data_IF_278221416189
#
_entry.id   IF_278221416189
#
_cell.length_a   1.000
_cell.length_b   1.000
_cell.length_c   1.000
_cell.angle_alpha   90.00
_cell.angle_beta   90.00
_cell.angle_gamma   90.00
#
_symmetry.space_group_name_H-M   'P 1'
#
loop_
_entity.id
_entity.type
_entity.pdbx_description
1 polymer ?
#
# COMPACT_ATOMS: atom_id res chain seq x y z
N UNK A 1 -64.09 53.24 -40.01
CA UNK A 1 -64.15 53.84 -38.57
C UNK A 1 -64.23 52.35 -37.99
N UNK A 2 -63.21 52.22 -36.53
CA UNK A 2 -63.07 51.82 -35.64
C UNK A 2 -61.92 51.26 -35.98
N UNK A 3 -60.76 51.86 -34.66
CA UNK A 3 -59.63 51.20 -34.39
C UNK A 3 -59.82 50.23 -33.32
N UNK A 4 -58.37 49.34 -33.26
CA UNK A 4 -57.42 49.29 -31.63
C UNK A 4 -58.03 47.99 -31.30
N UNK A 5 -57.22 47.10 -31.01
CA UNK A 5 -56.40 46.92 -29.46
C UNK A 5 -55.33 45.32 -30.05
N UNK A 6 -53.95 45.86 -30.32
CA UNK A 6 -52.84 44.53 -30.49
C UNK A 6 -52.50 44.33 -28.83
N UNK A 7 -52.50 43.24 -28.41
CA UNK A 7 -51.89 42.55 -26.90
C UNK A 7 -50.97 41.91 -27.32
N UNK A 8 -49.39 42.03 -26.95
CA UNK A 8 -48.21 41.33 -27.25
C UNK A 8 -48.11 40.72 -25.39
N UNK A 9 -47.80 39.41 -25.75
CA UNK A 9 -47.49 38.72 -24.62
C UNK A 9 -46.94 37.73 -24.97
N UNK A 10 -45.89 36.79 -26.16
CA UNK A 10 -45.12 35.69 -26.49
C UNK A 10 -43.97 35.91 -25.17
N UNK A 11 -43.99 35.20 -24.15
CA UNK A 11 -43.33 35.14 -23.37
C UNK A 11 -41.54 34.51 -24.38
N UNK A 12 -40.47 34.66 -24.13
CA UNK A 12 -39.31 34.02 -24.82
C UNK A 12 -39.20 32.47 -24.35
N UNK A 13 -39.29 31.48 -24.88
CA UNK A 13 -38.83 30.30 -24.74
C UNK A 13 -37.76 29.90 -23.70
N UNK A 14 -37.17 29.64 -22.59
CA UNK A 14 -36.07 29.53 -21.64
C UNK A 14 -35.34 28.93 -22.85
N UNK A 15 -34.45 28.96 -23.24
CA UNK A 15 -33.15 29.18 -23.63
C UNK A 15 -32.48 28.33 -22.66
N UNK A 16 -32.65 26.39 -23.26
CA UNK A 16 -31.99 25.61 -22.49
C UNK A 16 -30.65 26.09 -22.64
N UNK A 17 -29.82 25.97 -21.58
CA UNK A 17 -28.66 26.41 -21.13
C UNK A 17 -27.77 25.38 -21.61
N UNK A 18 -26.44 25.52 -22.06
CA UNK A 18 -25.83 24.11 -22.47
C UNK A 18 -24.95 23.93 -21.46
N UNK A 19 -24.52 22.36 -20.83
CA UNK A 19 -24.08 22.34 -20.04
C UNK A 19 -22.52 22.87 -19.48
N UNK A 20 -22.22 24.06 -20.39
CA UNK A 20 -20.56 24.33 -20.21
C UNK A 20 -20.26 25.62 -19.76
N UNK A 21 -20.74 26.02 -18.49
CA UNK A 21 -20.74 27.15 -18.00
C UNK A 21 -20.04 27.40 -16.77
N UNK A 22 -20.06 26.01 -16.04
CA UNK A 22 -19.15 26.38 -14.75
C UNK A 22 -17.81 26.42 -14.44
N UNK A 23 -17.50 27.71 -14.48
CA UNK A 23 -15.67 27.79 -14.14
C UNK A 23 -15.02 27.16 -13.58
N UNK A 24 -13.63 26.57 -13.69
CA UNK A 24 -12.68 25.71 -13.63
C UNK A 24 -12.87 25.66 -11.93
N UNK A 25 -12.51 27.37 -11.46
CA UNK A 25 -12.42 27.61 -10.80
C UNK A 25 -12.99 27.55 -9.59
N UNK A 26 -14.44 28.05 -9.75
CA UNK A 26 -15.52 27.37 -8.96
C UNK A 26 -15.99 26.37 -8.96
N UNK A 27 -15.97 25.35 -9.89
CA UNK A 27 -16.18 23.89 -9.25
C UNK A 27 -15.26 23.30 -8.29
N UNK A 28 -13.81 23.75 -8.62
CA UNK A 28 -13.01 23.73 -7.20
C UNK A 28 -13.73 24.15 -5.85
N UNK A 29 -13.86 25.44 -6.15
CA UNK A 29 -14.02 25.71 -5.19
C UNK A 29 -15.34 24.57 -4.39
N UNK A 30 -15.80 24.57 -5.08
CA UNK A 30 -17.57 23.31 -4.38
C UNK A 30 -16.76 22.47 -3.96
N UNK A 31 -15.94 21.86 -4.61
CA UNK A 31 -15.18 20.47 -3.44
C UNK A 31 -14.63 20.76 -2.52
N UNK A 32 -13.66 21.84 -2.60
CA UNK A 32 -12.92 22.24 -1.26
C UNK A 32 -13.58 22.68 0.02
N UNK A 33 -14.78 23.12 -0.70
CA UNK A 33 -15.93 23.90 0.43
C UNK A 33 -16.79 22.30 0.84
N UNK A 34 -16.64 21.66 0.42
CA UNK A 34 -17.66 19.66 0.52
C UNK A 34 -16.56 19.24 1.44
N UNK A 35 -15.51 19.29 1.37
CA UNK A 35 -14.56 18.88 1.89
C UNK A 35 -14.25 19.51 3.17
N UNK A 36 -14.10 20.72 3.53
CA UNK A 36 -14.11 21.38 4.87
C UNK A 36 -15.74 21.06 5.54
N UNK A 37 -16.82 21.21 4.68
CA UNK A 37 -17.42 20.41 5.63
C UNK A 37 -17.66 18.76 6.18
N UNK A 38 -17.02 18.19 5.33
CA UNK A 38 -16.79 17.05 5.67
C UNK A 38 -15.87 16.29 7.10
N UNK A 39 -14.80 17.38 7.18
CA UNK A 39 -13.45 17.52 7.89
C UNK A 39 -14.38 18.16 9.44
N UNK A 40 -15.33 19.14 9.12
CA UNK A 40 -16.02 20.22 10.53
C UNK A 40 -16.61 19.16 10.90
N UNK A 41 -17.97 18.23 10.44
CA UNK A 41 -18.61 17.75 11.11
C UNK A 41 -17.81 16.31 11.59
N UNK A 42 -17.10 15.69 10.67
CA UNK A 42 -15.93 14.58 11.50
C UNK A 42 -15.48 15.00 12.82
N UNK A 43 -14.84 16.51 12.92
CA UNK A 43 -14.17 16.98 13.95
C UNK A 43 -15.14 16.70 14.93
N UNK A 44 -16.59 17.82 14.54
CA UNK A 44 -17.72 17.89 15.68
C UNK A 44 -18.29 16.53 16.35
N UNK A 45 -18.66 15.41 15.45
CA UNK A 45 -18.98 14.21 15.80
C UNK A 45 -18.57 12.82 14.62
N UNK A 46 -17.12 12.66 14.89
CA UNK A 46 -16.53 11.36 14.28
C UNK A 46 -17.31 10.17 14.33
N UNK A 47 -18.50 10.04 14.62
CA UNK A 47 -19.88 8.72 14.99
C UNK A 47 -20.75 9.15 13.90
N UNK A 48 -20.96 10.17 13.91
CA UNK A 48 -22.04 10.71 12.59
C UNK A 48 -21.41 10.48 11.06
N UNK A 49 -21.53 8.93 11.04
CA UNK A 49 -21.56 8.42 9.61
C UNK A 49 -22.44 8.44 8.69
N UNK A 50 -23.65 8.80 9.02
CA UNK A 50 -24.85 8.73 8.07
C UNK A 50 -24.79 10.27 7.48
N UNK A 51 -24.20 11.47 7.82
CA UNK A 51 -24.34 12.74 7.07
C UNK A 51 -22.88 12.79 6.23
N UNK A 52 -21.63 12.23 6.89
CA UNK A 52 -20.65 12.00 6.60
C UNK A 52 -20.30 11.17 4.90
N UNK A 53 -21.32 10.37 5.12
CA UNK A 53 -21.34 9.27 3.98
C UNK A 53 -22.26 10.24 3.06
N UNK A 54 -23.44 11.29 3.41
CA UNK A 54 -24.10 11.88 2.13
C UNK A 54 -22.74 13.36 1.77
N UNK A 55 -21.92 13.79 2.42
CA UNK A 55 -21.17 15.03 2.00
C UNK A 55 -19.84 14.15 1.54
N UNK A 56 -19.34 13.22 1.54
CA UNK A 56 -18.18 11.92 0.64
C UNK A 56 -19.03 11.95 -0.59
N UNK A 57 -20.44 11.49 -0.92
CA UNK A 57 -21.12 11.53 -2.24
C UNK A 57 -21.03 12.45 -2.93
N UNK A 58 -21.31 13.57 -2.21
CA UNK A 58 -21.48 15.15 -2.71
C UNK A 58 -19.71 15.44 -3.49
N UNK A 59 -19.15 14.76 -2.22
CA UNK A 59 -17.54 15.52 -2.77
C UNK A 59 -17.46 14.56 -3.74
N UNK A 60 -17.36 13.48 -3.93
CA UNK A 60 -17.13 12.41 -5.31
C UNK A 60 -17.60 13.15 -6.74
N UNK A 61 -18.65 13.17 -6.12
CA UNK A 61 -19.79 14.21 -7.56
C UNK A 61 -19.07 15.39 -7.85
N UNK A 62 -19.18 16.05 -7.41
CA UNK A 62 -18.18 17.41 -7.47
C UNK A 62 -16.90 17.35 -8.10
N UNK A 63 -16.12 16.16 -7.72
CA UNK A 63 -15.02 15.80 -8.56
C UNK A 63 -14.72 14.95 -9.87
N UNK A 64 -15.69 14.21 -9.91
CA UNK A 64 -15.92 13.57 -10.84
C UNK A 64 -16.27 15.04 -12.21
N UNK A 65 -16.94 15.75 -11.90
CA UNK A 65 -17.46 16.21 -12.61
C UNK A 65 -16.52 17.38 -12.98
N UNK A 66 -15.81 18.21 -11.88
CA UNK A 66 -14.25 18.78 -12.14
C UNK A 66 -13.25 17.94 -13.57
N UNK A 67 -13.38 16.54 -13.09
CA UNK A 67 -12.54 16.02 -13.81
C UNK A 67 -12.54 15.82 -15.31
N UNK A 68 -14.24 15.48 -15.36
CA UNK A 68 -14.89 15.33 -16.33
C UNK A 68 -14.78 16.91 -17.34
N UNK A 69 -15.27 17.42 -17.25
CA UNK A 69 -14.98 19.01 -17.82
C UNK A 69 -13.89 20.01 -17.90
N UNK A 70 -12.98 19.90 -16.59
CA UNK A 70 -12.16 20.33 -16.84
C UNK A 70 -10.59 19.61 -16.23
N UNK A 71 -10.45 18.74 -16.98
CA UNK A 71 -9.60 17.77 -16.89
C UNK A 71 -7.75 18.70 -16.34
N UNK A 72 -7.52 19.47 -17.20
CA UNK A 72 -6.23 20.41 -17.04
C UNK A 72 -6.30 20.87 -15.47
N UNK A 73 -6.85 21.45 -15.05
CA UNK A 73 -7.19 22.42 -14.16
C UNK A 73 -7.26 21.04 -12.81
N UNK A 74 -8.09 20.04 -13.19
CA UNK A 74 -8.13 18.99 -12.19
C UNK A 74 -6.61 18.61 -12.07
N UNK A 75 -6.20 17.63 -12.68
CA UNK A 75 -4.76 17.19 -13.23
C UNK A 75 -3.98 18.81 -12.34
N UNK A 76 -3.55 19.53 -12.22
CA UNK A 76 -2.98 21.07 -11.76
C UNK A 76 -3.37 21.23 -10.06
N UNK A 77 -4.54 20.02 -9.80
CA UNK A 77 -4.71 19.98 -8.07
C UNK A 77 -4.62 19.12 -7.35
N UNK A 78 -4.09 17.79 -8.34
CA UNK A 78 -4.01 16.62 -7.73
C UNK A 78 -5.36 16.13 -6.86
N UNK A 79 -6.64 16.18 -7.95
CA UNK A 79 -7.80 15.94 -7.29
C UNK A 79 -7.79 14.44 -6.48
N UNK A 80 -7.68 13.76 -7.08
CA UNK A 80 -7.51 12.01 -6.82
C UNK A 80 -6.94 12.14 -5.78
N UNK A 81 -5.74 12.84 -5.56
CA UNK A 81 -4.94 13.01 -4.14
C UNK A 81 -5.49 13.73 -2.74
N UNK A 82 -5.44 14.50 -3.34
CA UNK A 82 -6.83 14.96 -2.21
C UNK A 82 -8.30 14.19 -2.06
N UNK A 83 -8.97 13.51 -2.58
CA UNK A 83 -10.13 12.97 -2.23
C UNK A 83 -9.43 11.76 -1.46
N UNK A 84 -8.42 10.83 -1.37
CA UNK A 84 -8.04 9.50 -1.21
C UNK A 84 -8.20 9.59 0.65
N UNK A 85 -7.52 10.71 1.46
CA UNK A 85 -7.55 10.65 2.80
C UNK A 85 -9.50 10.49 3.42
N UNK A 86 -9.88 11.56 2.87
CA UNK A 86 -11.10 12.16 3.81
C UNK A 86 -12.34 10.97 2.92
N UNK A 87 -12.49 10.45 1.52
CA UNK A 87 -13.31 9.71 1.21
C UNK A 87 -13.38 8.51 1.66
N UNK A 88 -11.92 8.14 0.91
CA UNK A 88 -12.11 6.57 1.48
C UNK A 88 -11.44 6.06 2.20
N UNK A 89 -10.09 6.53 2.53
CA UNK A 89 -9.00 5.70 3.91
C UNK A 89 -9.76 5.71 5.10
N UNK A 90 -10.15 6.60 5.47
CA UNK A 90 -10.83 7.09 6.88
C UNK A 90 -12.43 6.59 6.78
N UNK A 91 -12.99 5.82 5.50
CA UNK A 91 -13.87 5.30 5.90
C UNK A 91 -13.70 4.23 5.59
N UNK A 92 -12.89 3.63 4.98
CA UNK A 92 -12.36 2.15 5.26
C UNK A 92 -11.80 1.75 6.51
N UNK A 93 -10.86 2.59 7.19
CA UNK A 93 -10.48 2.12 8.84
C UNK A 93 -11.88 2.58 9.64
N UNK A 94 -12.85 3.29 9.36
CA UNK A 94 -14.04 2.27 10.41
C UNK A 94 -14.88 1.16 9.63
N UNK A 95 -15.16 1.25 8.64
CA UNK A 95 -15.80 -0.25 8.51
C UNK A 95 -14.20 -1.49 8.94
N UNK A 96 -13.40 -1.29 8.85
CA UNK A 96 -11.96 -2.04 9.13
C UNK A 96 -12.02 -2.52 10.74
N UNK A 97 -12.45 -1.10 11.82
CA UNK A 97 -12.92 -1.10 13.32
C UNK A 97 -13.99 -1.48 13.25
N UNK A 98 -15.13 -1.82 12.67
CA UNK A 98 -16.52 -2.28 12.98
C UNK A 98 -16.84 -3.91 12.91
N UNK A 99 -15.53 -4.23 11.52
CA UNK A 99 -15.66 -5.95 11.19
C UNK A 99 -14.77 -6.57 12.36
N UNK A 100 -13.82 -5.44 12.75
CA UNK A 100 -12.73 -6.15 13.78
C UNK A 100 -13.20 -6.58 15.46
N UNK A 101 -14.14 -5.33 15.87
CA UNK A 101 -15.26 -5.35 16.57
C UNK A 101 -16.20 -6.75 16.60
N UNK A 102 -17.21 -6.70 15.34
CA UNK A 102 -18.45 -7.89 15.65
C UNK A 102 -17.56 -8.92 15.25
N UNK A 103 -16.51 -9.37 14.61
CA UNK A 103 -15.80 -10.80 14.03
C UNK A 103 -15.59 -11.83 15.31
N UNK A 104 -15.08 -11.43 16.56
CA UNK A 104 -15.34 -12.05 17.31
C UNK A 104 -16.51 -12.83 18.06
N UNK A 105 -17.87 -11.93 18.17
CA UNK A 105 -19.08 -11.86 19.03
C UNK A 105 -20.12 -12.84 18.11
N UNK A 106 -19.25 -12.61 16.39
CA UNK A 106 -20.47 -13.21 15.17
C UNK A 106 -20.28 -14.92 15.73
N UNK A 107 -19.28 -15.12 16.41
CA UNK A 107 -19.61 -17.05 16.33
C UNK A 107 -20.54 -17.58 17.32
N UNK A 108 -21.09 -16.49 18.36
CA UNK A 108 -21.87 -17.15 19.56
C UNK A 108 -23.31 -16.68 19.49
N UNK A 109 -24.01 -15.68 18.72
CA UNK A 109 -24.73 -14.81 18.72
C UNK A 109 -25.29 -14.88 17.12
N UNK A 110 -26.12 -15.19 16.78
CA UNK A 110 -26.72 -15.00 15.17
C UNK A 110 -26.79 -14.05 14.82
N UNK A 111 -27.84 -12.75 15.77
CA UNK A 111 -28.24 -11.17 15.23
C UNK A 111 -26.68 -10.84 15.31
N UNK A 112 -25.59 -10.85 15.75
CA UNK A 112 -24.54 -9.88 15.29
C UNK A 112 -23.53 -10.46 14.70
N UNK A 113 -23.78 -12.12 14.11
CA UNK A 113 -23.58 -12.98 12.53
C UNK A 113 -24.23 -12.09 11.41
N UNK A 114 -25.24 -11.73 11.64
CA UNK A 114 -25.58 -11.37 10.62
C UNK A 114 -25.67 -9.58 10.49
N UNK A 115 -25.53 -9.14 11.39
CA UNK A 115 -24.97 -7.74 11.18
C UNK A 115 -23.49 -7.41 10.75
N UNK A 116 -22.72 -8.15 10.95
CA UNK A 116 -21.48 -8.53 10.67
C UNK A 116 -21.26 -9.18 9.27
N UNK A 117 -22.26 -9.95 8.56
CA UNK A 117 -22.41 -10.26 7.23
C UNK A 117 -22.80 -9.05 6.55
N UNK A 118 -23.62 -8.17 6.84
CA UNK A 118 -24.36 -7.27 6.32
C UNK A 118 -23.27 -5.78 6.38
N UNK A 119 -22.29 -5.61 7.35
CA UNK A 119 -21.26 -4.55 7.86
C UNK A 119 -20.04 -5.08 6.47
N UNK A 120 -20.12 -6.25 6.40
CA UNK A 120 -18.99 -6.88 5.54
C UNK A 120 -19.32 -6.68 4.51
N UNK A 121 -20.68 -7.01 4.09
CA UNK A 121 -21.03 -6.75 2.24
C UNK A 121 -21.33 -5.80 1.68
N UNK A 122 -21.23 -4.00 2.91
CA UNK A 122 -21.54 -3.01 2.99
C UNK A 122 -20.31 -2.00 2.19
N UNK A 123 -18.99 -2.95 3.24
CA UNK A 123 -17.44 -2.86 2.91
C UNK A 123 -16.91 -3.06 1.32
N UNK A 124 -17.52 -4.50 1.25
CA UNK A 124 -17.29 -4.86 -0.38
C UNK A 124 -17.84 -3.86 -1.27
N UNK A 125 -19.10 -3.66 -1.35
CA UNK A 125 -19.97 -2.91 -2.26
C UNK A 125 -18.83 -1.62 -2.01
N UNK A 126 -18.85 -0.68 -1.05
CA UNK A 126 -17.69 0.11 -1.08
C UNK A 126 -16.67 0.20 -2.19
N UNK A 127 -15.53 -0.62 -1.74
CA UNK A 127 -14.73 -1.05 -1.78
C UNK A 127 -14.53 -1.08 -3.36
N UNK A 128 -15.58 -1.70 -3.70
CA UNK A 128 -16.24 -2.05 -5.70
C UNK A 128 -16.17 -0.40 -6.04
N UNK A 129 -17.17 0.57 -5.33
CA UNK A 129 -17.49 1.83 -6.18
C UNK A 129 -16.50 2.57 -5.95
N UNK A 130 -15.45 2.40 -5.08
CA UNK A 130 -14.36 3.41 -4.81
C UNK A 130 -13.07 2.92 -5.94
N UNK A 131 -12.95 1.46 -6.35
CA UNK A 131 -12.35 1.04 -7.22
C UNK A 131 -12.68 1.59 -8.69
N UNK A 132 -14.14 1.25 -8.89
CA UNK A 132 -14.59 2.26 -10.11
C UNK A 132 -14.46 3.57 -10.68
N UNK A 133 -14.44 4.39 -8.80
CA UNK A 133 -14.47 6.09 -9.12
C UNK A 133 -12.67 6.02 -9.33
N UNK A 134 -11.26 5.69 -8.97
CA UNK A 134 -10.45 5.61 -9.01
C UNK A 134 -9.80 4.94 -10.11
N UNK A 135 -10.58 4.10 -11.41
CA UNK A 135 -10.34 3.74 -12.66
C UNK A 135 -10.86 4.72 -13.54
N UNK A 136 -12.22 5.04 -13.64
CA UNK A 136 -12.58 6.08 -14.08
C UNK A 136 -11.64 7.41 -14.36
N UNK A 137 -11.07 8.11 -12.96
CA UNK A 137 -9.91 8.87 -12.47
C UNK A 137 -9.00 9.15 -13.32
N UNK A 138 -8.33 7.45 -13.51
CA UNK A 138 -7.43 7.53 -14.50
C UNK A 138 -7.26 7.49 -15.79
N UNK A 139 -8.78 7.16 -16.37
CA UNK A 139 -8.72 6.56 -17.55
C UNK A 139 -9.32 8.40 -18.26
N UNK A 140 -9.85 8.93 -17.37
CA UNK A 140 -9.50 10.47 -18.26
C UNK A 140 -8.28 10.92 -18.24
N UNK A 141 -7.45 11.28 -17.23
CA UNK A 141 -6.33 11.68 -16.82
C UNK A 141 -5.35 10.84 -18.33
N UNK A 142 -6.03 9.68 -18.24
CA UNK A 142 -4.67 8.87 -19.32
C UNK A 142 -4.79 9.71 -20.63
N UNK A 143 -6.44 9.52 -20.99
CA UNK A 143 -7.40 10.02 -22.10
C UNK A 143 -6.50 11.57 -22.48
N UNK A 144 -6.62 12.09 -21.61
CA UNK A 144 -6.26 13.56 -21.22
C UNK A 144 -4.67 13.63 -21.68
N UNK A 145 -3.85 13.12 -21.30
CA UNK A 145 -2.39 12.91 -21.56
C UNK A 145 -1.70 12.76 -22.91
N UNK A 146 -2.59 11.67 -23.35
CA UNK A 146 -2.40 11.21 -25.13
C UNK A 146 -3.36 11.94 -25.84
N UNK A 147 -4.00 12.62 -25.38
CA UNK A 147 -4.74 13.92 -26.73
C UNK A 147 -3.93 15.36 -26.34
N UNK A 148 -2.63 15.25 -25.47
CA UNK A 148 -2.23 16.94 -25.54
C UNK A 148 -1.20 16.35 -25.65
N UNK A 149 -0.37 15.44 -26.44
CA UNK A 149 0.78 15.31 -26.77
C UNK A 149 1.98 15.24 -25.94
N UNK A 150 1.33 16.02 -24.58
CA UNK A 150 2.34 15.60 -23.12
C UNK A 150 2.88 13.99 -23.38
N UNK A 151 3.65 13.38 -23.45
CA UNK A 151 4.60 12.28 -23.54
C UNK A 151 3.76 11.46 -22.31
N UNK A 152 4.19 9.94 -22.30
CA UNK A 152 3.92 8.89 -21.55
C UNK A 152 5.17 9.45 -20.24
N UNK A 153 5.02 10.96 -19.94
CA UNK A 153 5.87 11.23 -18.85
C UNK A 153 4.95 10.94 -17.26
N UNK A 154 5.19 9.86 -16.61
CA UNK A 154 4.78 10.14 -15.17
C UNK A 154 4.17 11.01 -14.67
N UNK A 155 2.77 11.16 -14.94
CA UNK A 155 2.65 12.49 -14.14
C UNK A 155 2.34 11.61 -12.49
N UNK A 156 2.57 12.24 -11.31
CA UNK A 156 1.89 12.08 -10.19
C UNK A 156 0.54 11.82 -9.81
N UNK A 157 -0.31 12.23 -10.89
CA UNK A 157 -1.66 11.45 -10.64
C UNK A 157 -1.69 10.14 -10.88
N UNK A 158 -1.29 9.65 -12.19
CA UNK A 158 -1.58 8.46 -12.44
C UNK A 158 -0.70 7.37 -11.59
N UNK A 159 0.29 7.57 -11.35
CA UNK A 159 0.71 7.10 -9.70
C UNK A 159 0.18 6.96 -8.87
N UNK A 160 -0.52 7.78 -7.60
CA UNK A 160 -1.23 8.05 -7.34
C UNK A 160 -2.54 7.22 -7.52
N UNK A 161 -3.30 7.12 -8.11
CA UNK A 161 -4.27 6.20 -8.56
C UNK A 161 -3.76 5.21 -8.76
N UNK A 162 -3.17 4.58 -9.49
CA UNK A 162 -2.34 3.66 -9.39
C UNK A 162 -2.05 2.08 -7.70
N UNK A 163 -1.48 3.48 -7.22
CA UNK A 163 -1.25 2.84 -5.58
C UNK A 163 -3.02 2.82 -4.82
N UNK A 164 -3.36 3.87 -5.35
CA UNK A 164 -4.94 3.89 -4.59
C UNK A 164 -5.95 2.69 -4.94
N UNK A 165 -5.49 2.29 -6.21
CA UNK A 165 -6.23 1.45 -6.51
C UNK A 165 -5.63 0.10 -5.97
N UNK A 166 -4.51 -0.20 -5.69
CA UNK A 166 -3.68 -1.49 -5.43
C UNK A 166 -4.44 -1.80 -3.79
N UNK A 167 -4.60 0.08 -3.03
CA UNK A 167 -4.97 -0.56 -1.93
C UNK A 167 -6.59 -1.13 -1.96
N UNK A 168 -7.62 -0.40 -2.71
CA UNK A 168 -8.61 -0.97 -2.62
C UNK A 168 -8.99 -2.18 -3.15
N UNK A 169 -7.86 -2.90 -4.02
CA UNK A 169 -7.55 -4.69 -4.26
C UNK A 169 -7.39 -5.28 -3.10
N UNK A 170 -5.64 -4.79 -2.17
CA UNK A 170 -5.96 -5.19 -1.33
C UNK A 170 -6.72 -5.69 -0.26
N UNK A 171 -7.52 -4.45 0.26
CA UNK A 171 -8.85 -4.49 1.02
C UNK A 171 -9.82 -5.72 0.82
N UNK A 172 -10.00 -5.05 -0.71
CA UNK A 172 -10.83 -6.51 -1.28
C UNK A 172 -10.97 -7.86 -1.04
N UNK A 173 -9.42 -8.30 -1.31
CA UNK A 173 -9.00 -9.54 -1.17
C UNK A 173 -9.06 -9.80 0.29
N UNK A 174 -8.07 -8.96 1.52
CA UNK A 174 -8.52 -9.22 2.62
C UNK A 174 -9.41 -9.45 3.50
N UNK A 175 -10.52 -8.49 3.04
CA UNK A 175 -11.90 -9.08 3.51
C UNK A 175 -12.91 -9.68 2.71
N UNK A 176 -12.28 -10.69 1.49
CA UNK A 176 -13.49 -11.44 1.22
C UNK A 176 -13.50 -12.65 1.84
N UNK A 177 -14.59 -13.24 1.78
CA UNK A 177 -14.87 -14.77 2.34
C UNK A 177 -14.40 -16.00 1.73
N UNK A 178 -13.37 -15.49 0.99
CA UNK A 178 -12.28 -16.29 0.53
C UNK A 178 -11.45 -17.04 1.21
N UNK A 179 -10.96 -18.63 1.15
CA UNK A 179 -9.95 -19.35 2.38
C UNK A 179 -8.60 -18.87 2.36
N UNK A 180 -8.51 -19.09 1.34
CA UNK A 180 -7.09 -18.76 0.36
C UNK A 180 -7.44 -17.50 0.04
N UNK A 181 -6.22 -16.79 0.12
CA UNK A 181 -6.53 -14.87 -0.20
C UNK A 181 -5.60 -14.95 -1.45
N UNK A 182 -5.42 -14.49 -2.44
CA UNK A 182 -4.72 -13.83 -3.45
C UNK A 182 -4.62 -12.63 -4.16
N UNK A 183 -3.66 -11.70 -3.44
CA UNK A 183 -2.96 -10.68 -3.69
C UNK A 183 -2.54 -10.32 -4.88
N UNK A 184 -2.42 -10.77 -5.88
CA UNK A 184 -1.68 -10.99 -7.56
C UNK A 184 -2.45 -9.64 -7.96
N UNK A 185 -3.67 -9.18 -7.52
CA UNK A 185 -3.90 -7.83 -8.56
C UNK A 185 -3.44 -7.04 -7.67
N UNK A 186 -3.62 -6.82 -6.37
CA UNK A 186 -2.86 -5.39 -5.80
C UNK A 186 -1.28 -5.57 -6.04
N UNK A 187 -0.87 -7.10 -5.79
CA UNK A 187 0.47 -6.26 -6.12
C UNK A 187 0.76 -5.94 -7.38
N UNK A 188 0.41 -6.60 -8.78
CA UNK A 188 0.33 -5.98 -9.72
C UNK A 188 0.65 -4.73 -10.29
N UNK A 189 -0.93 -4.21 -9.43
CA UNK A 189 -0.82 -2.19 -8.69
C UNK A 189 0.23 -2.01 -8.73
N UNK A 190 0.69 -1.96 -7.38
CA UNK A 190 2.08 -1.58 -6.97
C UNK A 190 3.17 -1.78 -7.63
N UNK A 191 3.22 -2.55 -8.25
CA UNK A 191 4.38 -3.03 -9.48
C UNK A 191 4.13 -2.24 -10.50
N UNK A 192 3.03 -1.73 -10.98
CA UNK A 192 2.64 -0.75 -12.34
C UNK A 192 2.73 0.72 -11.85
N UNK A 193 2.43 1.20 -10.72
CA UNK A 193 2.86 2.31 -9.60
C UNK A 193 4.31 2.68 -9.70
N UNK A 194 5.14 1.59 -9.18
CA UNK A 194 7.22 1.49 -9.11
C UNK A 194 7.02 2.09 -10.96
N UNK A 195 6.54 1.39 -11.85
CA UNK A 195 7.22 1.18 -13.07
C UNK A 195 7.00 2.86 -13.52
N UNK A 196 6.17 3.79 -12.96
CA UNK A 196 5.72 4.88 -13.49
C UNK A 196 6.65 5.86 -12.82
N UNK A 197 7.01 5.56 -11.34
CA UNK A 197 7.76 6.39 -10.41
C UNK A 197 8.55 5.65 -9.06
N UNK A 198 9.49 5.10 -9.63
CA UNK A 198 10.58 4.13 -8.76
C UNK A 198 10.97 5.05 -7.43
N UNK A 199 11.18 6.33 -7.86
CA UNK A 199 11.11 7.20 -6.42
C UNK A 199 10.67 6.99 -5.51
N UNK A 200 9.60 6.39 -5.71
CA UNK A 200 8.16 6.41 -3.89
C UNK A 200 8.65 5.27 -3.49
N UNK A 201 8.68 5.47 -2.20
CA UNK A 201 9.09 4.34 -1.54
C UNK A 201 7.97 3.55 -1.29
N UNK A 202 6.45 4.34 -1.34
CA UNK A 202 5.24 4.09 -0.91
C UNK A 202 4.92 2.57 -1.65
N UNK A 203 4.94 1.91 -2.52
CA UNK A 203 4.54 0.81 -3.27
C UNK A 203 4.99 -0.32 -2.32
N UNK A 204 6.50 0.14 -2.27
CA UNK A 204 7.75 -1.21 -2.00
C UNK A 204 7.34 -1.16 -0.44
N UNK A 205 6.67 -0.28 0.04
CA UNK A 205 6.05 -0.44 1.82
C UNK A 205 4.57 -1.57 1.85
N UNK A 206 3.79 -1.00 0.59
CA UNK A 206 2.51 -2.06 0.24
C UNK A 206 2.61 -3.35 0.04
N UNK A 207 4.02 -3.91 -0.97
CA UNK A 207 4.52 -4.84 -1.17
C UNK A 207 4.78 -5.42 0.00
N UNK A 208 5.27 -4.97 0.75
CA UNK A 208 6.09 -5.59 2.36
C UNK A 208 5.00 -5.87 2.81
N UNK A 209 3.63 -5.18 2.92
CA UNK A 209 2.43 -5.65 3.57
C UNK A 209 2.21 -6.59 3.24
N UNK A 210 1.66 -6.61 1.72
CA UNK A 210 1.31 -8.06 0.99
C UNK A 210 1.82 -9.01 1.81
N UNK A 211 3.45 -9.58 1.73
CA UNK A 211 4.37 -10.20 1.81
C UNK A 211 3.93 -10.59 3.05
N UNK A 212 3.40 -9.88 4.45
CA UNK A 212 3.43 -10.34 5.69
C UNK A 212 1.77 -10.95 5.84
N UNK A 213 1.22 -10.67 4.72
CA UNK A 213 -0.25 -11.74 4.63
C UNK A 213 -0.12 -13.15 3.99
N UNK A 214 1.13 -13.14 3.68
CA UNK A 214 1.30 -14.50 3.12
C UNK A 214 2.48 -15.45 4.12
N UNK A 215 2.82 -14.87 5.35
CA UNK A 215 4.20 -14.91 5.88
C UNK A 215 5.28 -14.84 5.07
N UNK A 216 5.92 -14.47 3.99
CA UNK A 216 6.90 -14.42 3.38
C UNK A 216 8.02 -13.26 3.99
N UNK A 217 8.18 -13.22 5.15
CA UNK A 217 8.94 -12.18 6.10
C UNK A 217 10.01 -11.67 5.42
N UNK A 218 10.95 -12.60 4.82
CA UNK A 218 12.03 -12.58 4.58
C UNK A 218 11.83 -11.42 3.45
N UNK A 219 10.68 -11.72 2.23
CA UNK A 219 10.61 -10.89 1.00
C UNK A 219 9.88 -9.65 2.04
N UNK A 220 9.18 -9.63 2.81
CA UNK A 220 8.37 -8.40 3.44
C UNK A 220 9.74 -7.36 4.12
N UNK A 221 10.71 -8.26 4.55
CA UNK A 221 12.09 -7.19 5.01
C UNK A 221 12.72 -6.77 3.44
N UNK A 222 12.86 -7.65 2.74
CA UNK A 222 13.45 -6.69 1.72
C UNK A 222 12.67 -5.68 0.90
N UNK A 223 11.56 -5.91 0.81
CA UNK A 223 10.56 -4.37 0.40
C UNK A 223 10.53 -3.37 1.22
N UNK A 224 10.57 -3.57 2.68
CA UNK A 224 10.71 -2.61 3.68
C UNK A 224 12.19 -1.43 3.12
N UNK A 225 13.09 -2.45 3.35
CA UNK A 225 14.30 -2.22 2.51
C UNK A 225 14.49 -1.55 1.38
N UNK A 226 13.89 -1.80 0.80
CA UNK A 226 13.72 -0.79 -0.63
C UNK A 226 12.93 0.21 -0.55
N UNK A 227 11.54 0.22 0.38
CA UNK A 227 10.96 1.66 0.49
C UNK A 227 11.75 2.83 1.75
N UNK A 228 12.80 2.51 2.04
CA UNK A 228 14.13 3.40 2.71
C UNK A 228 14.78 4.09 1.87
N UNK A 229 15.48 2.71 0.30
CA UNK A 229 16.47 3.23 -0.38
C UNK A 229 16.01 3.75 -1.52
N UNK A 230 15.09 4.24 -1.89
CA UNK A 230 14.34 5.56 -2.75
C UNK A 230 14.62 6.73 -2.49
N UNK A 231 14.71 6.76 -3.59
CA UNK A 231 15.06 8.58 -3.37
C UNK A 231 13.79 9.87 -2.58
N UNK A 232 12.79 8.98 -2.79
CA UNK A 232 11.49 9.63 -1.89
C UNK A 232 11.43 8.17 -0.70
N UNK A 233 12.08 8.57 0.14
CA UNK A 233 11.74 7.27 1.09
C UNK A 233 10.10 7.66 2.04
N UNK A 234 9.76 6.21 2.24
CA UNK A 234 8.57 6.20 2.98
C UNK A 234 9.01 5.53 4.13
N UNK A 235 9.21 6.48 4.99
CA UNK A 235 9.45 6.74 6.53
C UNK A 235 8.86 5.46 7.32
N UNK A 236 7.75 5.29 7.58
CA UNK A 236 7.15 4.31 8.30
C UNK A 236 7.62 3.01 7.79
N UNK A 237 8.22 2.61 6.49
CA UNK A 237 8.88 1.02 6.67
C UNK A 237 9.65 1.11 7.98
N UNK A 238 10.47 1.97 8.34
CA UNK A 238 11.21 1.70 9.52
C UNK A 238 10.43 0.99 10.59
N UNK A 239 9.50 1.68 10.81
CA UNK A 239 8.44 1.27 12.20
C UNK A 239 7.75 0.17 12.09
N UNK A 240 7.61 -0.32 11.07
CA UNK A 240 6.87 -1.75 10.24
C UNK A 240 7.93 -2.89 10.44
N UNK A 241 9.07 -2.32 9.77
CA UNK A 241 10.68 -2.96 9.42
C UNK A 241 10.48 -3.67 10.92
N UNK A 242 10.65 -2.75 12.77
CA UNK A 242 11.06 -2.84 13.89
C UNK A 242 10.31 -3.98 14.16
N UNK A 243 8.68 -3.29 13.85
CA UNK A 243 7.78 -4.21 14.48
C UNK A 243 7.84 -5.69 14.34
N UNK A 244 8.14 -5.97 12.43
CA UNK A 244 8.29 -6.85 11.84
C UNK A 244 9.65 -8.23 12.70
N UNK A 245 10.71 -6.98 12.61
CA UNK A 245 11.33 -7.82 13.53
C UNK A 245 11.56 -8.25 15.13
N UNK A 246 10.77 -7.48 16.07
CA UNK A 246 10.31 -7.60 17.09
C UNK A 246 9.12 -8.64 17.19
N UNK A 247 8.64 -9.26 16.67
CA UNK A 247 7.83 -10.54 16.19
C UNK A 247 8.29 -11.40 15.86
N UNK A 248 9.04 -11.50 14.65
CA UNK A 248 10.44 -12.60 14.52
C UNK A 248 11.10 -13.00 15.78
N UNK A 249 11.28 -12.50 16.42
CA UNK A 249 12.65 -12.09 17.62
C UNK A 249 11.61 -13.42 18.93
N UNK A 250 10.37 -13.27 18.56
CA UNK A 250 9.23 -13.63 19.69
C UNK A 250 8.97 -15.43 19.68
N UNK A 251 9.23 -15.69 18.12
CA UNK A 251 9.23 -17.15 17.62
C UNK A 251 10.15 -17.89 18.05
N UNK A 252 10.37 -19.18 18.36
CA UNK A 252 11.36 -20.04 18.48
C UNK A 252 12.14 -20.58 17.42
N UNK A 253 13.31 -20.36 17.14
CA UNK A 253 14.28 -21.03 16.47
C UNK A 253 13.75 -22.75 15.91
N UNK A 254 13.67 -23.12 15.23
CA UNK A 254 13.86 -24.36 14.73
C UNK A 254 15.39 -25.02 14.75
N UNK A 255 15.34 -26.22 15.26
CA UNK A 255 16.73 -27.11 15.76
C UNK A 255 17.36 -26.90 14.15
N UNK A 256 18.70 -27.00 13.74
CA UNK A 256 19.24 -26.99 12.53
C UNK A 256 18.84 -28.33 11.72
N UNK A 257 18.45 -28.20 10.88
CA UNK A 257 17.92 -29.21 9.90
C UNK A 257 19.03 -29.71 9.52
N UNK A 258 19.33 -31.33 9.56
CA UNK A 258 20.25 -31.96 8.96
C UNK A 258 19.77 -33.24 7.75
N UNK A 259 19.95 -33.28 6.82
CA UNK A 259 19.59 -34.22 5.78
C UNK A 259 20.05 -35.49 6.17
N UNK A 260 19.27 -36.89 6.59
CA UNK A 260 19.56 -38.19 6.90
C UNK A 260 19.80 -39.07 5.56
N UNK A 261 19.85 -38.18 4.24
CA UNK A 261 19.51 -38.89 3.02
C UNK A 261 20.39 -38.21 2.27
N UNK A 262 21.15 -38.93 0.98
CA UNK A 262 22.08 -38.08 0.19
C UNK A 262 21.24 -37.58 -1.09
N UNK A 263 19.67 -37.85 -1.21
CA UNK A 263 18.40 -36.97 -1.77
C UNK A 263 17.30 -36.77 -0.97
N UNK A 264 17.28 -35.44 -0.41
CA UNK A 264 16.48 -34.68 0.56
C UNK A 264 15.13 -34.78 -0.27
N UNK A 265 14.04 -35.38 0.22
CA UNK A 265 12.81 -35.17 -0.39
C UNK A 265 12.02 -33.55 -0.67
N UNK A 266 11.46 -33.09 -1.13
CA UNK A 266 10.41 -32.14 -1.63
C UNK A 266 10.16 -31.30 -0.01
N UNK A 267 9.44 -32.11 0.84
CA UNK A 267 9.38 -31.46 2.11
C UNK A 267 10.39 -31.65 2.95
N UNK A 268 11.63 -31.79 3.12
CA UNK A 268 12.81 -31.97 3.76
C UNK A 268 13.62 -30.34 3.02
N UNK A 269 13.53 -29.83 1.85
CA UNK A 269 13.88 -29.29 1.12
C UNK A 269 12.99 -28.06 1.32
N UNK A 270 11.92 -28.00 1.71
CA UNK A 270 10.42 -26.71 1.76
C UNK A 270 11.29 -26.66 3.75
N UNK A 271 11.46 -27.44 4.32
CA UNK A 271 11.48 -26.97 5.67
C UNK A 271 13.01 -26.58 5.94
N UNK A 272 13.81 -27.11 5.31
CA UNK A 272 15.07 -26.06 5.48
C UNK A 272 14.91 -24.78 4.99
N UNK A 273 14.28 -24.53 4.15
CA UNK A 273 14.25 -23.31 3.62
C UNK A 273 13.88 -22.43 4.50
N UNK A 274 12.33 -22.57 4.88
CA UNK A 274 11.77 -22.32 5.77
C UNK A 274 12.50 -22.16 7.13
N UNK A 275 13.30 -22.85 7.69
CA UNK A 275 13.79 -22.49 9.19
C UNK A 275 15.05 -21.51 8.72
N UNK A 276 15.61 -21.87 7.28
CA UNK A 276 16.92 -21.02 6.96
C UNK A 276 16.71 -19.22 6.66
N UNK A 277 15.26 -19.30 6.00
CA UNK A 277 14.48 -17.89 5.64
C UNK A 277 14.32 -17.07 7.63
N UNK A 278 13.55 -17.68 8.47
CA UNK A 278 13.41 -17.38 10.01
C UNK A 278 14.20 -17.32 10.32
N UNK A 279 15.63 -18.15 10.26
CA UNK A 279 16.89 -17.50 10.76
C UNK A 279 17.38 -16.41 9.90
N UNK A 280 17.42 -15.89 9.00
CA UNK A 280 17.85 -14.94 8.64
C UNK A 280 17.18 -13.77 8.69
N UNK A 281 15.62 -13.78 8.51
CA UNK A 281 15.66 -12.43 8.84
C UNK A 281 15.45 -12.29 10.38
N UNK A 282 15.80 -13.35 11.44
CA UNK A 282 16.05 -13.31 12.61
C UNK A 282 17.69 -13.00 12.86
N UNK A 283 18.59 -12.53 12.10
CA UNK A 283 20.20 -12.14 11.61
C UNK A 283 20.22 -11.01 11.56
N UNK A 284 19.41 -10.71 10.47
CA UNK A 284 18.67 -9.04 10.24
C UNK A 284 18.29 -8.28 10.70
N UNK A 285 17.75 -9.09 11.79
CA UNK A 285 16.83 -8.22 12.93
C UNK A 285 17.52 -7.79 14.47
N UNK A 286 19.21 -8.54 14.11
CA UNK A 286 19.52 -8.21 15.17
C UNK A 286 20.93 -7.11 14.37
N UNK A 287 20.85 -7.21 13.37
CA UNK A 287 21.88 -6.21 12.55
C UNK A 287 21.40 -5.41 12.40
N UNK A 288 20.23 -5.13 12.33
CA UNK A 288 19.01 -3.40 12.35
C UNK A 288 18.79 -2.87 13.50
N UNK A 289 19.09 -3.66 14.63
CA UNK A 289 18.98 -3.26 16.07
C UNK A 289 20.77 -2.56 16.50
N UNK A 290 22.06 -3.32 15.84
CA UNK A 290 22.78 -2.88 15.80
C UNK A 290 23.51 -1.73 15.47
N UNK A 291 22.83 -1.56 14.49
CA UNK A 291 22.88 -0.48 13.12
C UNK A 291 22.26 0.61 13.77
N UNK A 292 21.24 0.58 14.55
CA UNK A 292 20.47 2.19 14.69
C UNK A 292 20.49 2.57 16.41
N UNK A 293 21.55 4.24 16.51
CA UNK A 293 21.76 4.75 17.14
C UNK A 293 21.24 4.97 18.28
N UNK A 294 19.89 4.89 17.96
CA UNK A 294 18.47 4.92 19.10
C UNK A 294 18.65 3.75 20.16
N UNK A 295 18.29 2.73 19.55
CA UNK A 295 17.77 1.32 19.67
C UNK A 295 16.45 1.35 19.16
N UNK A 296 15.81 0.21 19.29
CA UNK A 296 14.75 0.22 18.71
C UNK A 296 13.67 1.19 19.34
N UNK A 297 12.61 1.87 18.73
CA UNK A 297 11.96 2.81 19.48
C UNK A 297 10.71 2.15 20.17
N UNK A 298 10.91 0.77 19.88
CA UNK A 298 9.69 -0.27 20.93
C UNK A 298 10.30 -0.69 22.31
N UNK A 299 11.93 -0.61 21.91
CA UNK A 299 12.57 -0.76 23.55
C UNK A 299 12.20 0.38 24.80
N UNK A 300 11.45 1.53 24.41
CA UNK A 300 11.31 2.39 25.14
C UNK A 300 9.84 2.60 25.76
N UNK A 301 9.00 1.73 25.34
CA UNK A 301 7.43 1.70 25.86
C UNK A 301 7.06 0.11 26.69
N UNK A 302 8.62 -0.58 26.70
CA UNK A 302 8.13 -1.74 27.68
C UNK A 302 8.20 -1.42 29.19
N UNK A 303 7.43 -0.33 29.77
CA UNK A 303 7.56 -0.09 31.18
C UNK A 303 7.10 -1.24 32.03
N UNK A 304 7.77 -2.46 32.49
CA UNK A 304 7.62 -2.90 33.84
C UNK A 304 8.78 -4.20 34.00
N UNK A 305 9.85 -3.88 35.14
CA UNK A 305 10.63 -5.22 35.62
C UNK A 305 11.82 -4.89 34.77
N UNK A 306 12.70 -4.98 35.48
CA UNK A 306 14.29 -4.83 35.46
C UNK A 306 14.87 -5.90 34.43
N UNK A 307 14.70 -5.74 33.40
CA UNK A 307 15.45 -6.74 32.72
C UNK A 307 16.87 -5.76 31.93
N UNK A 308 18.07 -6.39 32.36
CA UNK A 308 19.30 -5.95 31.84
C UNK A 308 18.92 -5.45 30.26
N UNK A 309 18.89 -4.50 29.84
CA UNK A 309 19.15 -4.30 28.41
C UNK A 309 20.01 -4.96 27.71
N UNK A 310 20.26 -6.28 27.78
CA UNK A 310 21.23 -7.34 26.30
C UNK A 310 21.84 -6.56 25.22
N UNK A 311 22.93 -5.68 25.60
CA UNK A 311 22.69 -5.56 24.20
C UNK A 311 23.44 -6.05 23.04
N UNK A 312 22.36 -6.31 21.98
CA UNK A 312 23.01 -7.16 21.04
C UNK A 312 23.95 -7.43 20.43
N UNK A 313 24.25 -8.72 20.28
CA UNK A 313 25.78 -9.06 20.04
C UNK A 313 25.35 -9.79 18.69
N UNK A 314 26.47 -9.96 17.74
CA UNK A 314 26.76 -10.18 16.94
C UNK A 314 26.57 -11.70 16.68
N UNK A 315 25.58 -12.76 16.29
CA UNK A 315 25.51 -14.39 16.58
C UNK A 315 26.31 -15.16 15.63
N UNK A 316 27.86 -14.90 16.30
CA UNK A 316 28.25 -16.17 15.08
C UNK A 316 28.01 -17.28 15.01
N UNK A 317 27.54 -18.14 15.83
CA UNK A 317 26.53 -19.80 15.50
C UNK A 317 25.67 -19.58 14.52
N UNK A 318 24.64 -18.27 14.97
CA UNK A 318 23.65 -17.85 13.96
C UNK A 318 24.00 -18.23 12.36
N UNK A 319 25.34 -17.07 12.13
CA UNK A 319 25.98 -16.98 10.91
C UNK A 319 26.51 -17.88 10.52
N UNK A 320 27.45 -19.06 11.24
CA UNK A 320 27.61 -20.92 10.87
C UNK A 320 26.30 -20.91 10.04
N UNK A 321 25.60 -21.74 10.65
CA UNK A 321 24.37 -22.16 10.91
C UNK A 321 23.70 -21.64 9.43
N UNK A 322 23.48 -20.24 8.81
CA UNK A 322 22.87 -19.46 7.90
C UNK A 322 24.10 -20.19 6.58
N UNK A 323 25.05 -19.91 6.84
CA UNK A 323 26.37 -20.56 5.50
C UNK A 323 26.37 -21.66 5.48
N UNK A 324 26.29 -23.01 6.05
CA UNK A 324 25.84 -24.23 5.60
C UNK A 324 24.73 -24.52 5.35
N UNK A 325 23.48 -24.04 5.61
CA UNK A 325 21.88 -24.22 4.79
C UNK A 325 22.09 -23.45 3.58
N UNK A 326 22.52 -22.50 3.61
CA UNK A 326 22.79 -21.69 2.13
C UNK A 326 23.43 -22.50 1.21
N UNK A 327 24.41 -23.10 1.56
CA UNK A 327 25.46 -23.90 0.61
C UNK A 327 24.11 -25.52 0.50
N UNK A 328 24.07 -25.91 1.25
CA UNK A 328 22.82 -26.94 1.27
C UNK A 328 21.64 -26.78 0.63
N UNK A 329 21.01 -25.53 0.55
CA UNK A 329 19.46 -24.81 -0.46
C UNK A 329 20.62 -24.53 -2.18
N UNK A 330 21.42 -24.13 -2.10
CA UNK A 330 22.03 -23.74 -3.26
C UNK A 330 22.71 -25.20 -4.35
N UNK A 331 22.97 -26.54 -3.69
CA UNK A 331 22.93 -27.96 -4.36
C UNK A 331 22.26 -28.28 -4.60
N UNK A 332 21.28 -28.21 -3.34
CA UNK A 332 19.90 -28.58 -3.75
C UNK A 332 19.26 -27.85 -4.95
N UNK A 333 19.39 -26.76 -5.66
CA UNK A 333 18.77 -26.21 -6.67
C UNK A 333 17.29 -25.17 -6.19
N UNK A 334 17.14 -25.06 -4.36
CA UNK A 334 15.52 -24.87 -3.98
C UNK A 334 16.09 -23.36 -4.15
N UNK A 335 16.87 -22.63 -3.90
CA UNK A 335 17.21 -21.05 -3.71
C UNK A 335 17.15 -20.65 -5.12
N UNK A 336 16.39 -19.92 -5.87
CA UNK A 336 16.60 -19.38 -7.48
C UNK A 336 17.36 -17.73 -6.86
N UNK A 337 17.18 -17.68 -8.65
CA UNK A 337 17.83 -15.87 -8.34
C UNK A 337 17.59 -15.00 -7.62
N UNK A 338 16.35 -14.54 -7.93
CA UNK A 338 15.06 -13.38 -7.30
C UNK A 338 15.02 -13.38 -6.00
N UNK A 339 15.43 -14.82 -5.10
CA UNK A 339 15.59 -14.77 -3.82
C UNK A 339 16.70 -14.75 -3.03
N UNK A 340 17.94 -14.48 -4.13
CA UNK A 340 19.13 -14.40 -3.93
C UNK A 340 19.62 -13.09 -3.76
N UNK A 341 18.80 -12.39 -4.84
CA UNK A 341 19.34 -10.64 -5.31
C UNK A 341 18.24 -9.97 -4.01
N UNK A 342 17.52 -10.54 -3.22
CA UNK A 342 16.08 -10.21 -2.31
C UNK A 342 17.60 -10.32 -0.84
N UNK A 343 18.58 -11.40 -0.74
CA UNK A 343 18.95 -11.56 0.22
C UNK A 343 19.89 -10.41 0.20
N UNK A 344 20.88 -10.25 -0.71
CA UNK A 344 22.22 -9.25 -1.21
C UNK A 344 21.34 -7.93 -1.27
N UNK A 345 20.27 -7.49 -1.07
CA UNK A 345 20.01 -6.25 -1.45
C UNK A 345 19.87 -5.98 0.11
N UNK A 346 19.12 -6.46 1.05
CA UNK A 346 19.20 -6.80 2.15
C UNK A 346 20.42 -6.59 2.81
N UNK A 347 21.09 -7.09 2.82
CA UNK A 347 22.63 -7.43 3.41
C UNK A 347 23.31 -5.83 3.06
N UNK A 348 23.31 -5.53 2.04
CA UNK A 348 23.99 -4.03 1.35
C UNK A 348 22.90 -2.78 2.27
N UNK A 349 21.94 -2.92 2.57
CA UNK A 349 20.98 -2.18 3.17
C UNK A 349 21.53 -1.65 4.64
N UNK A 350 21.86 -2.97 5.33
CA UNK A 350 22.08 -3.31 6.46
C UNK A 350 23.50 -3.08 7.02
N UNK A 351 24.43 -3.06 6.18
CA UNK A 351 26.05 -2.53 6.05
C UNK A 351 26.03 -1.60 6.19
N UNK A 352 24.88 -0.42 4.77
CA UNK A 352 25.17 1.00 4.74
C UNK A 352 24.59 1.48 5.83
N UNK A 353 23.99 1.18 6.74
CA UNK A 353 23.14 1.39 8.15
C UNK A 353 23.78 1.42 9.15
N UNK A 354 24.52 0.42 9.21
CA UNK A 354 25.75 -0.45 11.07
C UNK A 354 26.87 1.04 9.89
N UNK A 355 27.31 1.19 8.99
CA UNK A 355 28.67 2.77 8.86
C UNK A 355 27.57 3.66 9.03
N UNK A 356 26.77 4.65 9.38
CA UNK A 356 26.34 5.75 9.77
C UNK A 356 26.38 6.48 8.06
N UNK A 357 26.65 5.18 6.69
CA UNK A 357 26.48 6.17 5.80
C UNK A 357 25.05 6.54 5.28
N UNK A 358 25.30 7.70 4.97
CA UNK A 358 24.06 8.31 4.21
C UNK A 358 23.54 7.43 3.58
N UNK A 359 22.42 6.64 3.35
CA UNK A 359 21.79 6.49 2.25
C UNK A 359 21.82 6.56 1.19
N UNK A 360 22.43 5.61 0.07
CA UNK A 360 22.42 6.59 -1.06
C UNK A 360 21.41 7.25 -1.56
N UNK A 361 21.05 8.30 -1.37
CA UNK A 361 19.83 8.73 -1.87
C UNK A 361 20.51 8.25 -3.61
N UNK A 362 19.46 8.32 -4.00
CA UNK A 362 19.71 8.18 -5.60
C UNK A 362 19.35 9.52 -6.42
N UNK A 363 20.52 10.26 -5.85
CA UNK A 363 20.79 11.82 -6.17
C UNK A 363 20.47 11.49 -7.63
N UNK A 364 19.74 12.29 -8.59
CA UNK A 364 19.51 12.36 -10.25
C UNK A 364 20.72 12.48 -10.52
N UNK A 365 21.83 11.68 -11.22
CA UNK A 365 22.53 11.53 -12.99
C UNK A 365 23.98 10.48 -12.41
N UNK A 366 22.82 9.24 -13.03
CA UNK A 366 23.85 8.47 -13.43
C UNK A 366 23.74 6.69 -13.16
N UNK A 367 22.50 6.66 -12.28
CA UNK A 367 23.22 4.74 -11.79
C UNK A 367 21.31 4.10 -11.73
N UNK A 368 20.55 4.80 -12.97
CA UNK A 368 19.71 3.86 -13.31
C UNK A 368 19.72 2.80 -14.17
N UNK A 369 20.94 2.49 -14.43
CA UNK A 369 20.43 1.10 -15.16
C UNK A 369 21.10 -0.42 -14.35
N UNK A 370 21.39 0.27 -13.03
CA UNK A 370 22.05 -1.47 -12.80
C UNK A 370 21.27 -2.29 -11.49
N UNK A 371 19.98 -0.85 -10.96
CA UNK A 371 19.14 -1.58 -10.29
C UNK A 371 17.64 -1.95 -11.10
N UNK A 372 17.36 -1.53 -12.35
CA UNK A 372 16.22 -1.50 -12.32
C UNK A 372 16.32 -2.66 -13.58
N UNK A 373 16.84 -3.19 -14.16
CA UNK A 373 17.02 -4.32 -14.60
C UNK A 373 16.77 -5.88 -14.27
N UNK A 374 16.81 -5.63 -12.90
CA UNK A 374 16.56 -6.65 -11.93
C UNK A 374 15.11 -6.77 -11.65
N UNK A 375 14.35 -6.06 -11.76
CA UNK A 375 12.76 -5.98 -11.19
C UNK A 375 12.05 -6.83 -12.17
N UNK A 376 12.43 -6.39 -13.44
CA UNK A 376 12.02 -7.65 -14.64
C UNK A 376 11.69 -8.93 -14.25
N UNK A 377 12.95 -9.37 -13.68
CA UNK A 377 13.83 -10.73 -13.32
C UNK A 377 12.69 -11.42 -12.67
N UNK A 378 12.90 -10.38 -11.49
CA UNK A 378 11.53 -10.97 -9.83
C UNK A 378 10.25 -10.84 -10.13
N UNK A 379 9.65 -10.24 -11.21
CA UNK A 379 8.35 -10.14 -11.51
C UNK A 379 7.80 -11.89 -12.31
N UNK A 380 8.76 -12.51 -12.80
CA UNK A 380 8.22 -13.07 -13.90
C UNK A 380 8.35 -15.01 -13.54
N UNK A 381 8.43 -15.20 -12.15
CA UNK A 381 8.58 -16.44 -11.30
C UNK A 381 7.31 -16.67 -10.68
N UNK A 382 5.98 -15.91 -10.66
CA UNK A 382 5.37 -16.10 -9.57
C UNK A 382 4.02 -16.89 -10.29
N UNK A 383 3.89 -17.91 -11.20
CA UNK A 383 3.69 -18.99 -12.03
C UNK A 383 4.68 -20.30 -12.02
N UNK A 384 4.22 -20.98 -11.39
CA UNK A 384 5.11 -22.14 -11.03
C UNK A 384 4.44 -23.18 -10.40
#
# INVERSE_FOLDING_TARGET
MVSVVTNSSTKPASALRPLSTMDSRRAYMEMVTLDKKLRDLLRANPLNTQDANVLRRRLMDAALRLVDIHTTFAASKEVELALWKPCFYRRIEDFRRRIRKYAAAAQTDRNVREHFARVSSEFQQFLTEASGFYVHLRDVFASWLQQNQLGAAPTNSSDAAASDIGDLARYRELHSQKAKKNFAAAEALYHRALAVLPENGNPHNQLAVLATYVEAETVAVYHYCRSLLTSQPFTTAEENLALLFERSRQRPLAAPITFTTSTPSAKEKSALLKSYLHRLTRMHGILFALSSPRGSPTASSASGTSNQKTVPMYPRDMEAVLFKDMRTLLHAGVVGDALLLKVVVTNIFLHHSSLGLALPICTNRGCSSSFDSYDHLCSGVSSG
#
